data_IF_062795390204
#
_entry.id   IF_062795390204
#
_cell.length_a   1.000
_cell.length_b   1.000
_cell.length_c   1.000
_cell.angle_alpha   90.00
_cell.angle_beta   90.00
_cell.angle_gamma   90.00
#
_symmetry.space_group_name_H-M   'P 1'
#
loop_
_entity.id
_entity.type
_entity.pdbx_description
1 polymer ?
#
# COMPACT_ATOMS: atom_id res chain seq x y z
N UNK A 1 -37.81 -0.11 -12.32
CA UNK A 1 -38.59 -0.54 -11.35
C UNK A 1 -38.64 -0.05 -9.31
N UNK A 2 -38.14 -0.98 -8.93
CA UNK A 2 -37.71 -0.86 -7.54
C UNK A 2 -37.71 1.05 -7.41
N UNK A 3 -37.02 1.79 -8.07
CA UNK A 3 -38.30 3.78 -7.63
C UNK A 3 -39.32 3.56 -7.92
N UNK A 4 -39.73 2.86 -9.24
CA UNK A 4 -41.07 3.69 -8.91
C UNK A 4 -41.76 2.46 -8.14
N UNK A 5 -41.81 1.51 -8.15
CA UNK A 5 -42.42 0.74 -6.84
C UNK A 5 -42.28 1.77 -5.27
N UNK A 6 -41.04 1.94 -5.32
CA UNK A 6 -41.02 3.11 -3.94
C UNK A 6 -41.53 4.77 -3.91
N UNK A 7 -42.18 4.80 -4.98
CA UNK A 7 -42.77 6.43 -4.86
C UNK A 7 -44.08 5.52 -4.64
N UNK A 8 -45.02 6.56 -3.54
CA UNK A 8 -45.69 6.73 -3.35
C UNK A 8 -46.32 5.51 -1.72
N UNK A 9 -44.73 4.24 -1.84
CA UNK A 9 -44.74 3.61 -0.84
C UNK A 9 -44.85 4.45 0.44
N UNK A 10 -45.09 3.51 1.47
CA UNK A 10 -45.52 3.52 3.03
C UNK A 10 -44.41 3.35 3.58
N UNK A 11 -43.53 3.88 4.17
CA UNK A 11 -42.04 3.72 4.70
C UNK A 11 -42.58 4.07 6.74
N UNK A 12 -42.22 2.41 7.25
CA UNK A 12 -42.38 1.98 8.43
C UNK A 12 -41.26 1.32 8.97
N UNK A 13 -41.02 2.25 10.17
CA UNK A 13 -40.30 1.56 11.12
C UNK A 13 -40.19 0.11 11.65
N UNK A 14 -39.75 -1.18 11.09
CA UNK A 14 -40.27 -2.45 11.71
C UNK A 14 -38.88 -3.10 12.54
N UNK A 15 -38.18 -2.25 12.34
CA UNK A 15 -36.87 -2.92 13.59
C UNK A 15 -35.78 -1.88 14.34
N UNK A 16 -35.72 -1.94 15.39
CA UNK A 16 -34.55 -0.83 15.95
C UNK A 16 -34.09 -1.78 16.90
N UNK A 17 -32.45 -1.90 16.71
CA UNK A 17 -31.81 -2.66 17.73
C UNK A 17 -30.66 -1.61 18.38
N UNK A 18 -30.50 -1.62 19.31
CA UNK A 18 -29.72 -0.74 20.29
C UNK A 18 -28.73 -1.77 21.13
N UNK A 19 -27.67 -1.51 20.88
CA UNK A 19 -26.42 -2.51 21.64
C UNK A 19 -25.12 -1.78 22.01
N UNK A 20 -24.94 -1.90 23.25
CA UNK A 20 -23.62 -1.12 23.56
C UNK A 20 -21.99 -1.86 22.60
N UNK A 21 -21.53 -1.21 21.78
CA UNK A 21 -20.16 -2.12 21.24
C UNK A 21 -19.26 -1.39 21.69
N UNK A 22 -17.93 -2.48 22.03
CA UNK A 22 -16.89 -1.77 22.82
C UNK A 22 -15.94 -2.07 21.57
N UNK A 23 -14.82 -1.33 21.15
CA UNK A 23 -13.87 -1.65 20.24
C UNK A 23 -12.29 -1.86 21.05
N UNK A 24 -11.64 -2.70 21.09
CA UNK A 24 -10.38 -3.02 21.77
C UNK A 24 -9.49 -2.02 21.03
N UNK A 25 -8.41 -1.39 22.44
CA UNK A 25 -7.21 -1.05 21.31
C UNK A 25 -6.47 -2.08 20.53
N UNK A 26 -5.77 -1.48 19.74
CA UNK A 26 -4.49 -2.52 18.72
C UNK A 26 -3.60 -2.92 19.47
N UNK A 27 -2.55 -3.76 19.48
CA UNK A 27 -1.24 -3.87 20.10
C UNK A 27 -0.52 -3.17 19.42
N UNK A 28 0.69 -3.39 20.28
CA UNK A 28 1.80 -2.23 19.90
C UNK A 28 2.50 -2.80 18.67
N UNK A 29 3.74 -1.89 18.02
CA UNK A 29 3.88 -2.46 17.40
C UNK A 29 4.76 -3.66 17.31
N UNK A 30 4.85 -4.35 16.03
CA UNK A 30 5.58 -4.90 15.27
C UNK A 30 6.27 -4.28 14.41
N UNK A 31 7.40 -4.66 13.62
CA UNK A 31 8.32 -4.32 12.35
C UNK A 31 6.86 -4.18 11.36
N UNK A 32 6.63 -5.05 10.88
CA UNK A 32 5.40 -5.41 10.09
C UNK A 32 4.48 -3.73 10.03
N UNK A 33 3.74 -4.19 11.65
CA UNK A 33 2.67 -3.23 12.19
C UNK A 33 3.46 -2.33 12.10
N UNK A 34 4.16 -1.54 11.91
CA UNK A 34 4.90 0.19 12.19
C UNK A 34 5.26 0.24 10.81
N UNK A 35 5.47 -0.48 9.66
CA UNK A 35 5.62 -0.09 8.35
C UNK A 35 4.38 0.31 7.68
N UNK A 36 3.43 -0.60 8.22
CA UNK A 36 1.92 -0.42 7.61
C UNK A 36 1.31 0.89 8.25
N UNK A 37 1.27 0.89 9.41
CA UNK A 37 0.76 2.44 10.06
C UNK A 37 2.02 3.69 9.48
N UNK A 38 3.32 3.68 8.95
CA UNK A 38 3.87 4.34 8.79
C UNK A 38 3.46 5.00 7.31
N UNK A 39 3.20 4.00 6.43
CA UNK A 39 3.31 4.41 4.94
C UNK A 39 1.59 4.86 4.99
N UNK A 40 0.68 4.43 6.29
CA UNK A 40 -1.21 4.80 5.86
C UNK A 40 -0.78 6.09 6.57
N UNK A 41 -0.49 6.59 7.35
CA UNK A 41 -0.28 7.59 8.45
C UNK A 41 0.61 9.04 8.10
N UNK A 42 1.83 8.37 7.73
CA UNK A 42 2.94 8.80 7.73
C UNK A 42 3.27 8.92 5.98
N UNK A 43 3.11 8.26 5.08
CA UNK A 43 3.48 8.23 3.69
C UNK A 43 4.39 8.20 3.21
N UNK A 44 5.15 7.22 4.35
CA UNK A 44 6.73 6.82 4.77
C UNK A 44 6.80 5.78 4.08
N UNK A 45 7.74 5.11 3.18
CA UNK A 45 7.88 3.77 2.54
C UNK A 45 8.81 3.25 3.08
N UNK A 46 8.49 1.21 3.68
CA UNK A 46 9.30 0.95 4.18
C UNK A 46 10.68 0.91 4.89
N UNK A 47 11.59 1.50 3.58
CA UNK A 47 12.77 1.71 3.65
C UNK A 47 13.49 2.88 4.80
N UNK A 48 11.82 3.82 4.56
CA UNK A 48 12.22 5.31 5.01
C UNK A 48 11.92 4.91 6.82
N UNK A 49 10.97 4.35 6.84
CA UNK A 49 10.57 3.91 8.03
C UNK A 49 11.47 3.18 8.71
N UNK A 50 12.23 2.27 8.71
CA UNK A 50 13.26 1.54 8.58
C UNK A 50 14.31 2.13 9.34
N UNK A 51 15.04 3.45 8.02
CA UNK A 51 15.98 4.77 8.59
C UNK A 51 15.87 4.91 9.50
N UNK A 52 14.35 5.72 9.72
CA UNK A 52 13.99 6.66 10.88
C UNK A 52 14.43 5.68 11.82
N UNK A 53 13.63 4.72 12.03
CA UNK A 53 13.57 4.04 13.68
C UNK A 53 14.61 3.19 14.52
N UNK A 54 15.52 2.90 13.33
CA UNK A 54 17.26 2.83 13.46
C UNK A 54 17.77 3.91 13.98
N UNK A 55 17.65 5.31 13.45
CA UNK A 55 18.06 6.34 14.26
C UNK A 55 17.31 6.86 15.48
N UNK A 56 16.09 6.67 15.56
CA UNK A 56 15.51 6.33 16.78
C UNK A 56 15.97 5.94 18.18
N UNK A 57 16.28 4.27 17.49
CA UNK A 57 16.43 3.50 18.57
C UNK A 57 18.14 3.72 19.15
N UNK A 58 19.22 3.72 18.26
CA UNK A 58 20.69 4.64 18.30
C UNK A 58 20.74 5.62 19.59
N UNK A 59 19.53 6.15 19.36
CA UNK A 59 19.93 7.64 20.31
C UNK A 59 18.92 7.04 21.49
N UNK A 60 18.90 5.85 21.74
CA UNK A 60 17.92 5.13 22.69
C UNK A 60 16.17 5.73 22.98
N UNK A 61 15.44 6.26 22.25
CA UNK A 61 14.41 6.36 22.18
C UNK A 61 13.39 5.67 22.00
N UNK A 62 13.48 4.42 21.67
CA UNK A 62 12.76 3.19 21.32
C UNK A 62 13.30 1.82 21.23
N UNK A 63 12.43 0.93 21.52
CA UNK A 63 13.14 -0.32 21.88
C UNK A 63 13.62 -0.99 20.11
N UNK A 64 14.34 -2.06 20.23
CA UNK A 64 14.92 -2.65 19.05
C UNK A 64 13.62 -2.85 18.23
N UNK A 65 14.09 -2.43 16.57
CA UNK A 65 12.86 -2.08 15.81
C UNK A 65 12.63 -2.82 14.41
N UNK A 66 13.19 -3.98 14.50
CA UNK A 66 13.00 -5.63 14.01
C UNK A 66 12.62 -6.24 15.00
N UNK A 67 11.78 -6.62 15.26
CA UNK A 67 10.71 -7.61 16.29
C UNK A 67 9.24 -8.10 15.35
N UNK A 68 8.89 -9.41 15.87
CA UNK A 68 7.63 -9.82 15.52
C UNK A 68 7.16 -9.94 17.11
N UNK A 69 7.70 -9.38 17.72
CA UNK A 69 6.83 -10.01 19.57
C UNK A 69 5.93 -8.98 20.03
N UNK A 70 5.23 -9.17 20.06
CA UNK A 70 4.03 -8.37 20.95
C UNK A 70 4.24 -7.71 22.26
N UNK A 71 5.19 -8.49 22.83
CA UNK A 71 5.76 -8.63 24.82
C UNK A 71 5.94 -7.30 24.93
N UNK A 72 5.78 -6.88 26.27
CA UNK A 72 6.07 -5.61 26.82
C UNK A 72 6.40 -5.90 28.17
N UNK A 73 7.92 -5.29 28.58
CA UNK A 73 8.50 -5.58 29.62
C UNK A 73 7.55 -4.99 30.92
N UNK A 74 7.91 -5.80 32.44
CA UNK A 74 6.85 -5.15 33.30
C UNK A 74 7.01 -3.75 33.93
N UNK A 75 8.11 -3.01 33.46
CA UNK A 75 8.57 -2.25 33.44
C UNK A 75 8.13 -0.83 32.66
N UNK A 76 7.91 -1.23 31.36
CA UNK A 76 7.11 -0.16 30.82
C UNK A 76 5.52 -0.51 30.69
N UNK A 77 4.80 -1.41 30.97
CA UNK A 77 3.92 -1.62 31.46
C UNK A 77 3.11 -0.70 32.71
N UNK A 78 4.70 -0.43 33.78
CA UNK A 78 3.90 -0.16 34.65
C UNK A 78 4.30 1.24 34.59
N UNK A 79 5.05 1.83 33.70
CA UNK A 79 4.98 3.24 33.53
C UNK A 79 3.92 4.20 32.52
N UNK A 80 3.50 2.84 31.83
CA UNK A 80 2.35 3.34 30.94
C UNK A 80 1.25 3.41 31.41
N UNK A 81 1.31 2.47 32.71
CA UNK A 81 -0.04 2.67 33.68
C UNK A 81 0.07 3.79 34.51
N UNK A 82 1.56 4.20 34.89
CA UNK A 82 1.23 5.58 35.80
C UNK A 82 0.99 6.78 34.90
N UNK A 83 1.45 7.05 33.98
CA UNK A 83 1.02 8.24 32.69
C UNK A 83 -0.33 8.01 32.56
N UNK A 84 -1.18 6.79 32.27
CA UNK A 84 -2.47 6.86 31.66
C UNK A 84 -3.04 7.53 33.11
N UNK A 85 -2.98 6.70 34.29
CA UNK A 85 -3.86 7.26 35.39
C UNK A 85 -3.47 8.84 35.96
N UNK A 86 -2.15 9.17 35.44
CA UNK A 86 -2.07 10.56 36.21
C UNK A 86 -2.69 11.59 34.75
N UNK A 87 -2.01 11.37 33.63
CA UNK A 87 -2.71 12.00 32.50
C UNK A 87 -4.39 12.51 31.87
N UNK A 88 -4.55 10.94 31.95
CA UNK A 88 -5.69 11.00 31.41
C UNK A 88 -7.12 10.63 32.84
N UNK A 89 -6.45 9.77 33.67
CA UNK A 89 -7.59 9.41 35.12
C UNK A 89 -7.75 7.67 34.99
N UNK A 90 -8.17 7.89 36.47
CA UNK A 90 -8.30 6.20 36.71
C UNK A 90 -9.55 5.73 35.29
N UNK A 91 -10.55 5.98 34.95
CA UNK A 91 -11.19 5.54 34.15
C UNK A 91 -10.65 4.97 32.70
N UNK A 92 -9.40 5.92 32.41
CA UNK A 92 -8.62 5.60 30.50
C UNK A 92 -7.69 3.89 31.30
N UNK A 93 -7.71 3.91 32.68
CA UNK A 93 -6.75 2.23 32.66
C UNK A 93 -7.82 1.03 32.88
N UNK A 94 -7.60 0.09 32.07
CA UNK A 94 -8.51 -0.95 31.94
C UNK A 94 -8.49 -1.84 33.63
N UNK A 95 -7.66 -1.67 34.31
CA UNK A 95 -7.04 -2.19 35.42
C UNK A 95 -6.44 -3.33 35.67
N UNK A 96 -6.49 -3.68 34.55
CA UNK A 96 -5.01 -4.81 34.28
C UNK A 96 -4.25 -4.49 33.04
N UNK A 97 -2.89 -5.43 33.16
CA UNK A 97 -2.23 -5.37 32.15
C UNK A 97 -2.35 -6.03 30.37
N UNK A 98 -3.00 -5.55 29.53
CA UNK A 98 -3.20 -6.34 28.26
C UNK A 98 -2.04 -6.66 27.83
N UNK A 99 -1.89 -8.47 28.01
CA UNK A 99 -0.88 -8.62 26.95
C UNK A 99 -1.57 -9.42 25.61
N UNK A 100 -0.36 -9.27 24.69
CA UNK A 100 -1.16 -9.78 23.39
C UNK A 100 -0.17 -11.11 23.05
N UNK A 101 -0.38 -11.38 22.50
CA UNK A 101 -0.05 -13.01 21.73
C UNK A 101 0.91 -12.76 20.32
N UNK A 102 1.73 -12.92 20.59
CA UNK A 102 3.08 -13.48 19.62
C UNK A 102 2.98 -14.22 18.81
N UNK A 103 2.70 -14.72 17.58
CA UNK A 103 2.13 -15.59 16.58
C UNK A 103 3.29 -15.87 16.35
N UNK A 104 4.54 -15.73 15.83
CA UNK A 104 5.89 -16.77 15.84
C UNK A 104 6.49 -17.39 16.75
N UNK A 105 6.66 -18.82 16.43
CA UNK A 105 7.16 -19.66 17.62
C UNK A 105 8.52 -19.64 18.01
N UNK A 106 9.56 -18.35 17.15
CA UNK A 106 10.46 -18.77 17.21
C UNK A 106 11.26 -17.40 17.86
N UNK A 107 10.29 -16.32 18.00
CA UNK A 107 10.55 -15.12 18.89
C UNK A 107 11.06 -15.46 19.91
N UNK A 108 12.33 -15.75 19.76
CA UNK A 108 12.92 -16.04 21.36
C UNK A 108 12.30 -14.72 22.88
N UNK A 109 11.64 -15.03 23.92
CA UNK A 109 10.38 -14.38 24.49
C UNK A 109 11.33 -13.15 24.97
N UNK A 110 13.11 -13.00 24.62
CA UNK A 110 13.83 -11.98 24.91
C UNK A 110 13.61 -10.61 23.86
N UNK A 111 12.61 -10.66 23.05
CA UNK A 111 12.38 -9.41 22.15
C UNK A 111 10.93 -8.65 22.85
N UNK A 112 11.29 -7.57 22.42
CA UNK A 112 9.65 -6.24 23.15
C UNK A 112 9.03 -5.96 21.66
N UNK A 113 7.92 -6.09 22.12
CA UNK A 113 7.28 -4.88 21.10
C UNK A 113 8.03 -3.48 20.95
N UNK A 114 8.23 -3.10 19.45
CA UNK A 114 8.73 -1.43 19.43
C UNK A 114 7.41 -0.20 20.02
N UNK A 115 8.43 0.10 21.55
CA UNK A 115 7.77 1.32 22.04
C UNK A 115 8.67 2.03 22.62
N UNK A 116 8.09 3.27 23.07
CA UNK A 116 9.27 4.24 23.58
C UNK A 116 9.96 3.49 24.75
N UNK A 117 11.45 4.05 25.04
CA UNK A 117 11.97 3.53 26.14
C UNK A 117 11.77 4.31 27.50
N UNK A 118 11.05 5.45 27.57
CA UNK A 118 10.47 6.66 28.42
C UNK A 118 8.68 6.76 27.83
N UNK A 119 7.73 6.01 28.08
CA UNK A 119 6.78 6.07 27.79
C UNK A 119 5.96 7.67 28.37
N UNK A 120 6.79 8.00 29.86
CA UNK A 120 6.21 9.15 30.44
C UNK A 120 6.53 10.17 29.83
N UNK A 121 7.34 10.55 28.90
CA UNK A 121 7.67 11.92 28.27
C UNK A 121 6.70 11.38 26.64
N UNK A 122 5.77 12.69 26.69
CA UNK A 122 5.57 13.26 25.13
C UNK A 122 6.26 13.26 24.38
N UNK A 123 5.36 13.02 23.20
CA UNK A 123 6.41 13.51 22.12
C UNK A 123 6.73 14.79 21.91
N UNK A 124 5.78 15.70 22.40
CA UNK A 124 5.99 17.03 22.67
C UNK A 124 7.17 18.04 22.68
N UNK A 125 7.16 16.58 24.72
CA UNK A 125 8.26 17.45 25.44
C UNK A 125 9.52 16.60 24.92
N UNK A 126 9.71 15.18 24.33
CA UNK A 126 10.97 14.82 23.77
C UNK A 126 11.51 15.39 22.82
N UNK A 127 10.27 16.16 21.74
CA UNK A 127 11.35 17.28 20.75
C UNK A 127 11.87 17.91 21.11
N UNK A 128 11.67 18.76 22.10
CA UNK A 128 12.09 20.20 22.60
C UNK A 128 13.75 19.46 23.64
N UNK A 129 13.75 18.52 24.02
CA UNK A 129 15.19 18.01 25.08
C UNK A 129 15.87 17.30 23.74
N UNK A 130 15.24 16.72 22.43
CA UNK A 130 16.23 15.70 21.94
C UNK A 130 16.89 16.38 20.83
N UNK A 131 16.18 17.88 19.96
CA UNK A 131 15.72 17.60 18.61
C UNK A 131 15.75 17.31 17.60
N UNK A 132 14.98 16.39 17.69
CA UNK A 132 14.52 15.32 16.77
C UNK A 132 13.76 16.44 15.53
N UNK A 133 14.44 15.86 14.29
CA UNK A 133 13.57 16.03 13.00
C UNK A 133 12.07 16.41 12.91
N UNK A 134 11.74 16.77 12.29
CA UNK A 134 9.89 16.62 12.02
C UNK A 134 9.45 15.27 11.71
N UNK A 135 10.41 14.38 10.68
CA UNK A 135 9.84 13.34 10.35
C UNK A 135 10.23 12.27 11.40
N UNK A 136 11.37 12.41 12.30
CA UNK A 136 12.02 11.58 13.50
C UNK A 136 10.42 11.70 14.27
N UNK A 137 10.39 13.13 14.75
CA UNK A 137 9.28 12.80 15.79
C UNK A 137 7.68 12.37 15.07
N UNK A 138 7.39 12.35 13.87
CA UNK A 138 6.33 12.05 13.54
C UNK A 138 5.94 10.76 13.83
N UNK A 139 7.44 9.76 13.23
CA UNK A 139 7.50 8.29 13.59
C UNK A 139 7.22 7.98 14.69
N UNK A 140 8.13 8.74 15.94
CA UNK A 140 7.97 8.37 17.48
C UNK A 140 6.68 8.59 17.95
N UNK A 141 6.16 9.81 17.39
CA UNK A 141 4.78 10.12 17.79
C UNK A 141 3.84 8.94 17.59
N UNK A 142 4.10 8.19 16.39
CA UNK A 142 3.19 7.39 15.79
C UNK A 142 3.08 5.76 17.06
N UNK A 143 4.59 5.32 17.45
CA UNK A 143 5.35 4.88 18.03
C UNK A 143 4.52 5.04 19.33
N UNK A 144 4.66 5.92 19.96
CA UNK A 144 4.09 6.53 21.58
C UNK A 144 2.79 6.40 21.82
N UNK A 145 2.02 6.95 21.21
CA UNK A 145 0.56 7.04 20.67
C UNK A 145 -0.03 5.72 20.64
N UNK A 146 0.53 4.60 19.53
CA UNK A 146 0.40 3.30 19.62
C UNK A 146 0.16 2.76 21.13
N UNK A 147 1.70 2.72 21.43
CA UNK A 147 2.12 1.91 22.75
C UNK A 147 1.33 2.70 23.83
N UNK A 148 1.07 3.53 24.34
CA UNK A 148 0.40 3.84 25.32
C UNK A 148 -1.21 3.62 24.97
N UNK A 149 -2.04 3.54 23.84
CA UNK A 149 -3.37 3.40 23.32
C UNK A 149 -3.44 1.83 23.52
N UNK A 150 -1.86 1.14 23.74
CA UNK A 150 -2.27 -0.35 23.70
C UNK A 150 -2.51 -0.82 24.99
N UNK A 151 -2.27 0.39 26.45
CA UNK A 151 -2.60 -0.27 27.69
C UNK A 151 -4.02 0.31 28.05
N UNK A 152 -5.06 1.47 26.83
CA UNK A 152 -5.62 1.86 27.47
C UNK A 152 -7.09 1.16 27.70
N UNK A 153 -8.01 1.80 27.92
CA UNK A 153 -9.30 1.27 28.21
C UNK A 153 -10.14 0.94 26.93
N UNK A 154 -10.84 -0.13 26.80
CA UNK A 154 -11.87 0.04 25.37
C UNK A 154 -12.72 1.06 24.73
N UNK A 155 -12.85 1.33 23.72
CA UNK A 155 -13.62 2.65 23.41
C UNK A 155 -15.58 2.03 23.54
N UNK A 156 -16.28 2.55 23.58
CA UNK A 156 -17.66 2.26 24.16
C UNK A 156 -18.44 2.92 23.16
N UNK A 157 -19.07 2.65 22.68
CA UNK A 157 -19.81 3.31 21.30
C UNK A 157 -21.65 3.04 21.74
N UNK A 158 -22.67 3.47 21.61
CA UNK A 158 -24.18 3.03 21.51
C UNK A 158 -24.23 3.15 19.92
N UNK A 159 -24.43 1.55 19.45
CA UNK A 159 -25.55 1.40 18.31
C UNK A 159 -26.43 1.38 17.85
N UNK A 160 -27.38 1.89 17.16
CA UNK A 160 -28.17 1.93 16.33
C UNK A 160 -28.69 1.07 15.27
N UNK A 161 -29.03 -0.07 15.20
CA UNK A 161 -29.50 -0.18 13.69
C UNK A 161 -30.67 -0.06 13.55
N UNK A 162 -31.50 0.39 12.25
CA UNK A 162 -32.94 0.92 11.82
C UNK A 162 -32.90 -0.19 10.87
N UNK A 163 -34.35 -0.89 10.23
CA UNK A 163 -34.77 -1.10 9.39
C UNK A 163 -35.99 -0.86 9.04
N UNK A 164 -36.29 -0.16 7.85
CA UNK A 164 -37.46 0.72 7.19
C UNK A 164 -37.92 -0.26 6.28
N UNK A 165 -39.17 -0.76 6.47
CA UNK A 165 -40.06 -1.44 5.49
C UNK A 165 -40.88 -0.31 4.64
N UNK A 166 -40.66 -0.46 3.19
CA UNK A 166 -41.14 0.05 2.17
C UNK A 166 -42.42 -0.82 1.71
N UNK A 167 -42.97 -1.00 1.81
CA UNK A 167 -44.74 -1.09 1.09
C UNK A 167 -45.72 -0.19 0.04
N UNK A 168 -45.53 -0.25 -1.04
CA UNK A 168 -46.93 -0.08 -1.85
C UNK A 168 -47.75 -0.51 -2.21
N UNK A 169 -48.90 -0.51 -1.43
CA UNK A 169 -49.99 -0.86 -1.41
C UNK A 169 -50.90 -1.03 -2.55
N UNK A 170 -50.74 0.14 -3.82
CA UNK A 170 -51.38 0.12 -4.57
C UNK A 170 -51.02 0.01 -5.37
N UNK A 171 -49.73 -0.45 -5.87
CA UNK A 171 -48.65 -1.33 -6.70
C UNK A 171 -49.07 -2.88 -6.31
N UNK A 172 -49.77 -3.38 -5.66
CA UNK A 172 -49.11 -5.62 -4.92
C UNK A 172 -48.32 -5.45 -5.44
N UNK A 173 -46.59 -4.55 -5.40
CA UNK A 173 -45.25 -4.72 -5.40
C UNK A 173 -44.57 -5.53 -4.45
N UNK A 174 -43.75 -6.06 -4.50
CA UNK A 174 -42.14 -6.38 -3.62
C UNK A 174 -42.44 -5.69 -2.54
N UNK A 175 -41.89 -6.06 -1.24
CA UNK A 175 -42.35 -4.74 -0.41
C UNK A 175 -40.40 -4.84 -0.31
N UNK A 176 -39.78 -4.02 -0.15
CA UNK A 176 -38.26 -3.44 0.14
C UNK A 176 -38.02 -3.31 1.68
N UNK A 177 -36.91 -3.85 1.94
CA UNK A 177 -36.10 -2.78 3.19
C UNK A 177 -34.86 -2.26 3.01
N UNK A 178 -34.91 -1.18 3.96
CA UNK A 178 -33.84 -0.08 4.30
C UNK A 178 -33.33 -0.38 5.30
N UNK A 179 -31.79 -0.04 5.07
CA UNK A 179 -31.21 -0.49 6.50
C UNK A 179 -30.60 1.06 6.90
N UNK A 180 -30.61 1.43 8.00
CA UNK A 180 -29.63 2.43 8.49
C UNK A 180 -29.04 2.47 9.72
N UNK A 181 -27.77 2.54 9.94
CA UNK A 181 -26.44 2.29 10.82
C UNK A 181 -25.89 3.31 11.31
N UNK A 182 -26.31 4.05 13.02
CA UNK A 182 -25.49 4.65 13.39
C UNK A 182 -24.79 4.30 14.78
N UNK A 183 -23.84 5.58 15.12
CA UNK A 183 -23.18 5.17 16.25
C UNK A 183 -22.80 6.31 16.78
N UNK A 184 -22.86 6.44 18.36
CA UNK A 184 -22.54 7.57 19.12
C UNK A 184 -21.53 6.98 20.12
N UNK A 185 -20.66 8.21 20.08
CA UNK A 185 -19.55 7.64 21.12
C UNK A 185 -19.92 7.96 22.27
N UNK A 186 -19.94 6.77 23.50
CA UNK A 186 -20.00 6.52 24.93
C UNK A 186 -18.72 7.29 25.53
N UNK A 187 -17.77 6.45 25.33
CA UNK A 187 -16.65 6.50 26.08
C UNK A 187 -15.39 6.50 24.48
N UNK A 188 -14.59 7.76 24.79
CA UNK A 188 -13.58 7.50 24.12
C UNK A 188 -12.16 6.70 24.38
N UNK A 189 -11.95 6.59 25.28
CA UNK A 189 -11.24 5.09 25.76
C UNK A 189 -9.80 5.60 25.12
N UNK A 190 -9.03 4.38 24.40
CA UNK A 190 -8.23 4.51 23.80
C UNK A 190 -7.71 5.59 22.49
N UNK A 191 -9.34 5.68 21.82
CA UNK A 191 -9.13 6.77 21.20
C UNK A 191 -8.53 8.03 20.71
N UNK A 192 -8.80 8.58 22.49
CA UNK A 192 -8.39 9.73 23.18
C UNK A 192 -7.33 10.43 22.60
N UNK A 193 -6.21 9.41 22.80
CA UNK A 193 -4.57 9.30 22.16
C UNK A 193 -3.97 8.91 20.83
N UNK A 194 -4.80 7.76 20.38
CA UNK A 194 -4.92 6.97 18.74
C UNK A 194 -6.21 7.20 17.85
N UNK A 195 -6.77 8.08 17.25
CA UNK A 195 -7.49 8.49 16.42
C UNK A 195 -7.65 7.59 15.39
N UNK A 196 -8.70 7.03 15.51
CA UNK A 196 -9.05 6.11 14.48
C UNK A 196 -9.75 6.63 13.16
N UNK A 197 -10.03 6.43 11.86
CA UNK A 197 -11.15 7.29 10.99
C UNK A 197 -12.56 6.49 11.53
N UNK A 198 -13.68 6.74 11.87
CA UNK A 198 -14.58 6.34 11.98
C UNK A 198 -15.91 7.35 11.46
N UNK A 199 -17.09 7.13 10.95
CA UNK A 199 -17.94 7.53 10.36
C UNK A 199 -18.97 7.78 11.56
N UNK A 200 -18.98 8.66 12.25
CA UNK A 200 -20.22 9.17 13.28
C UNK A 200 -21.14 9.45 12.71
N UNK A 201 -22.20 8.43 12.33
CA UNK A 201 -23.96 8.92 12.31
C UNK A 201 -24.60 8.73 13.15
N UNK A 202 -25.10 9.83 13.44
CA UNK A 202 -25.96 9.86 14.25
C UNK A 202 -27.36 9.65 13.83
N UNK A 203 -28.35 8.91 14.64
CA UNK A 203 -29.68 8.49 13.95
C UNK A 203 -30.68 9.05 14.86
N UNK A 204 -31.82 10.00 14.46
CA UNK A 204 -32.70 10.84 15.13
C UNK A 204 -33.43 9.61 16.08
N UNK A 205 -34.00 9.87 17.32
CA UNK A 205 -34.73 9.27 18.24
C UNK A 205 -35.77 8.77 16.70
N UNK A 206 -35.83 7.09 16.99
CA UNK A 206 -36.98 6.08 16.28
C UNK A 206 -38.07 5.65 17.06
N UNK A 207 -39.12 5.39 16.48
CA UNK A 207 -40.25 4.10 17.65
C UNK A 207 -40.25 3.49 16.58
N UNK A 208 -40.45 1.81 17.06
CA UNK A 208 -41.10 0.77 16.38
C UNK A 208 -42.59 0.69 15.78
N UNK A 209 -42.92 0.49 14.45
CA UNK A 209 -44.17 1.16 13.83
C UNK A 209 -43.66 2.77 13.15
N UNK A 210 -43.57 3.38 13.83
CA UNK A 210 -43.15 4.50 13.44
C UNK A 210 -43.41 4.77 11.94
N UNK A 211 -44.19 5.41 11.26
CA UNK A 211 -43.99 6.23 9.84
C UNK A 211 -43.38 7.20 9.77
N UNK A 212 -41.78 7.12 8.99
CA UNK A 212 -40.93 7.86 8.31
C UNK A 212 -41.48 8.48 7.09
N UNK A 213 -41.38 10.17 6.12
CA UNK A 213 -41.69 10.35 5.03
C UNK A 213 -40.52 10.23 4.65
N UNK A 214 -40.61 9.53 3.25
CA UNK A 214 -39.59 10.16 2.27
C UNK A 214 -39.72 11.19 1.50
N UNK A 215 -38.37 11.69 1.56
CA UNK A 215 -37.65 12.96 1.15
C UNK A 215 -37.13 13.08 -0.09
N UNK A 216 -36.64 11.85 -0.24
CA UNK A 216 -35.47 12.02 -1.59
C UNK A 216 -35.29 10.04 -1.95
N UNK A 217 -35.52 9.76 -3.20
CA UNK A 217 -34.59 8.64 -3.64
C UNK A 217 -33.49 8.60 -4.73
N UNK A 218 -32.56 8.77 -3.84
CA UNK A 218 -31.40 8.37 -5.08
C UNK A 218 -30.90 7.34 -5.22
N UNK A 219 -31.06 7.44 -6.64
CA UNK A 219 -30.15 5.89 -7.28
C UNK A 219 -28.42 5.86 -7.60
N UNK A 220 -28.38 4.77 -7.25
CA UNK A 220 -26.83 4.80 -7.33
C UNK A 220 -26.86 3.48 -8.27
N UNK A 221 -25.92 3.92 -9.18
CA UNK A 221 -25.34 3.00 -10.13
C UNK A 221 -23.87 2.34 -9.62
N UNK A 222 -23.53 1.25 -9.09
CA UNK A 222 -22.03 0.78 -8.73
C UNK A 222 -21.98 -0.74 -9.61
N UNK A 223 -20.53 -0.29 -9.68
CA UNK A 223 -19.75 -1.68 -10.75
C UNK A 223 -18.95 -2.49 -9.52
N UNK A 224 -18.44 -3.86 -9.80
CA UNK A 224 -17.62 -4.19 -9.19
C UNK A 224 -16.25 -3.75 -9.32
N UNK A 225 -15.15 -3.10 -8.58
CA UNK A 225 -14.32 -2.68 -8.72
C UNK A 225 -13.15 -4.04 -8.64
N UNK A 226 -12.15 -4.31 -9.88
CA UNK A 226 -10.86 -5.47 -9.33
C UNK A 226 -10.51 -5.20 -8.31
N UNK A 227 -9.58 -5.92 -7.96
CA UNK A 227 -8.73 -6.48 -6.85
C UNK A 227 -7.78 -5.07 -6.76
N UNK A 228 -7.62 -4.64 -5.63
CA UNK A 228 -6.56 -2.91 -5.64
C UNK A 228 -5.45 -4.17 -5.47
N UNK A 229 -4.65 -3.36 -6.50
CA UNK A 229 -2.63 -3.58 -6.59
C UNK A 229 -2.03 -3.26 -5.10
N UNK A 230 -1.68 -3.67 -4.33
CA UNK A 230 -0.59 -3.76 -3.75
C UNK A 230 0.20 -2.59 -3.24
N UNK A 231 -0.46 -1.80 -2.17
CA UNK A 231 1.03 -0.68 -1.69
C UNK A 231 1.91 -1.57 -0.75
N UNK A 232 2.93 -0.52 -0.40
CA UNK A 232 4.01 -1.43 0.64
C UNK A 232 3.38 -2.35 1.68
N UNK A 233 2.37 -1.66 2.47
CA UNK A 233 1.27 -1.58 3.39
C UNK A 233 0.81 -3.09 3.17
N UNK A 234 0.43 -2.88 2.27
CA UNK A 234 -0.70 -4.28 2.01
C UNK A 234 0.31 -5.33 1.27
N UNK A 235 1.68 -5.13 0.69
CA UNK A 235 2.37 -6.19 0.19
C UNK A 235 3.18 -7.13 1.43
N UNK A 236 3.43 -5.89 2.26
CA UNK A 236 4.16 -6.28 4.11
C UNK A 236 2.79 -7.55 4.32
N UNK A 237 2.13 -6.95 4.31
CA UNK A 237 0.93 -7.41 5.23
C UNK A 237 0.59 -8.70 4.44
N UNK A 238 0.53 -9.40 3.30
CA UNK A 238 0.43 -10.24 2.55
C UNK A 238 1.98 -11.48 3.33
N UNK A 239 3.07 -10.79 3.01
CA UNK A 239 4.26 -11.41 2.84
C UNK A 239 4.24 -11.85 4.76
N UNK A 240 3.82 -11.46 5.48
CA UNK A 240 4.24 -11.47 6.74
C UNK A 240 2.61 -12.61 7.41
N UNK A 241 1.65 -12.46 6.36
CA UNK A 241 0.62 -13.13 6.42
C UNK A 241 0.64 -14.89 5.95
N UNK A 242 1.52 -14.88 4.63
CA UNK A 242 1.90 -15.95 4.27
C UNK A 242 3.66 -16.48 4.38
N UNK A 243 3.94 -16.36 5.68
CA UNK A 243 5.19 -16.87 6.40
C UNK A 243 6.31 -16.17 5.64
N UNK A 244 6.36 -15.39 4.61
CA UNK A 244 7.26 -14.92 3.79
C UNK A 244 8.16 -14.09 3.89
N UNK A 245 9.39 -13.74 4.39
CA UNK A 245 10.08 -12.56 4.81
C UNK A 245 10.14 -12.70 6.60
N UNK A 246 11.30 -11.79 7.17
CA UNK A 246 11.11 -11.29 8.16
C UNK A 246 11.43 -9.77 8.79
N UNK A 247 11.40 -9.24 10.06
CA UNK A 247 11.41 -7.91 10.39
C UNK A 247 12.55 -7.29 9.78
N UNK A 248 14.08 -8.49 9.86
CA UNK A 248 14.99 -8.16 9.02
C UNK A 248 14.88 -7.74 7.43
N UNK A 249 13.88 -8.67 6.49
CA UNK A 249 13.72 -8.64 5.78
C UNK A 249 12.83 -7.83 4.69
N UNK A 250 11.58 -7.56 4.95
CA UNK A 250 10.71 -6.65 4.06
C UNK A 250 11.02 -5.15 3.93
N UNK A 251 11.72 -4.34 4.52
CA UNK A 251 11.92 -2.80 3.56
C UNK A 251 12.97 -3.71 2.41
N UNK A 252 13.90 -4.70 2.79
CA UNK A 252 15.07 -4.95 2.09
C UNK A 252 14.42 -5.74 0.62
N UNK A 253 13.44 -6.23 0.71
CA UNK A 253 12.69 -7.14 -0.43
C UNK A 253 12.11 -6.34 -1.40
N UNK A 254 11.01 -5.22 -0.64
CA UNK A 254 10.40 -4.01 -1.47
C UNK A 254 11.74 -3.09 -1.89
N UNK A 255 12.85 -2.88 -1.20
CA UNK A 255 13.50 -1.98 -1.93
C UNK A 255 14.68 -3.09 -3.18
N UNK A 256 14.52 -4.48 -3.04
CA UNK A 256 15.19 -4.53 -4.09
C UNK A 256 14.43 -4.95 -5.72
N UNK A 257 12.88 -5.46 -5.13
CA UNK A 257 12.20 -5.65 -6.52
C UNK A 257 12.37 -4.46 -7.17
N UNK A 258 12.09 -3.16 -6.53
CA UNK A 258 11.88 -2.26 -7.31
C UNK A 258 12.94 -1.39 -8.05
N UNK A 259 14.32 -1.89 -7.43
CA UNK A 259 15.82 -1.26 -7.97
C UNK A 259 15.85 -2.09 -8.98
N UNK A 260 15.61 -3.60 -9.13
CA UNK A 260 15.91 -4.72 -10.45
C UNK A 260 14.56 -4.09 -11.33
N UNK A 261 14.28 -3.21 -11.13
CA UNK A 261 12.93 -3.10 -12.15
C UNK A 261 12.07 -4.60 -12.60
N UNK A 262 11.80 -5.12 -11.30
CA UNK A 262 10.77 -5.39 -11.87
C UNK A 262 9.28 -5.26 -11.27
N UNK A 263 9.41 -4.09 -10.54
CA UNK A 263 8.29 -3.66 -10.01
C UNK A 263 8.01 -2.55 -10.32
N UNK A 264 6.95 -1.49 -10.74
CA UNK A 264 7.04 0.01 -10.26
C UNK A 264 5.85 0.36 -9.49
N UNK A 265 5.80 1.65 -9.10
CA UNK A 265 4.20 2.30 -8.52
C UNK A 265 4.37 3.35 -9.04
N UNK A 266 3.01 3.06 -9.42
CA UNK A 266 1.68 3.63 -10.64
C UNK A 266 1.68 5.21 -9.56
N UNK A 267 0.95 6.21 -10.19
CA UNK A 267 0.72 7.86 -9.67
C UNK A 267 -0.01 7.67 -8.17
N UNK A 268 -0.41 6.38 -7.92
CA UNK A 268 -1.38 6.29 -6.63
C UNK A 268 -0.39 5.51 -5.23
N UNK A 269 0.96 4.89 -5.70
CA UNK A 269 2.01 5.02 -5.10
C UNK A 269 1.89 2.79 -4.75
N UNK A 270 0.99 2.38 -5.74
CA UNK A 270 0.95 0.81 -5.46
C UNK A 270 1.74 0.65 -6.58
N UNK A 271 2.06 -1.27 -6.24
CA UNK A 271 2.81 -1.66 -7.27
C UNK A 271 2.44 -2.02 -8.31
N UNK A 272 2.93 -1.64 -9.68
CA UNK A 272 2.67 -2.36 -10.59
C UNK A 272 3.87 -3.37 -11.15
N UNK A 273 3.93 -4.52 -11.43
CA UNK A 273 4.75 -5.38 -12.23
C UNK A 273 4.74 -4.54 -14.02
N UNK A 274 6.53 -4.57 -14.12
CA UNK A 274 6.80 -4.28 -15.53
C UNK A 274 6.90 -5.92 -16.15
N UNK A 275 7.34 -5.58 -17.48
CA UNK A 275 6.90 -6.00 -18.44
C UNK A 275 8.28 -7.44 -18.35
N UNK A 276 9.31 -6.88 -17.59
CA UNK A 276 10.66 -7.78 -16.51
C UNK A 276 10.24 -8.48 -15.87
N UNK A 277 9.20 -7.97 -15.21
CA UNK A 277 9.32 -8.56 -14.15
C UNK A 277 7.97 -9.98 -14.32
N UNK A 278 7.12 -9.50 -15.23
CA UNK A 278 6.21 -10.39 -15.80
C UNK A 278 7.16 -11.78 -16.53
N UNK A 279 7.36 -11.54 -17.53
CA UNK A 279 8.70 -12.62 -18.09
C UNK A 279 9.33 -13.26 -17.32
N UNK A 280 10.18 -12.68 -15.94
CA UNK A 280 11.01 -13.46 -14.92
C UNK A 280 10.62 -13.94 -14.68
N UNK A 281 8.97 -13.81 -13.82
CA UNK A 281 7.86 -14.33 -13.19
C UNK A 281 7.57 -15.74 -14.02
N UNK A 282 7.32 -15.83 -15.52
CA UNK A 282 6.51 -16.36 -15.96
C UNK A 282 7.56 -17.57 -16.39
N UNK A 283 9.05 -17.66 -16.36
CA UNK A 283 9.73 -18.27 -16.75
C UNK A 283 10.27 -19.23 -15.34
N UNK A 284 10.14 -18.21 -14.00
CA UNK A 284 10.62 -18.69 -12.55
C UNK A 284 9.14 -19.83 -12.36
N UNK A 285 8.18 -19.85 -12.72
CA UNK A 285 7.20 -20.08 -12.52
C UNK A 285 7.47 -21.85 -13.23
N UNK A 286 7.19 -21.54 -14.36
CA UNK A 286 7.24 -22.39 -15.57
C UNK A 286 8.72 -23.50 -15.44
N UNK A 287 9.67 -22.98 -15.07
CA UNK A 287 10.68 -23.97 -14.79
C UNK A 287 11.38 -24.16 -13.32
N UNK A 288 11.06 -23.39 -12.51
CA UNK A 288 11.34 -23.58 -11.19
C UNK A 288 10.22 -23.12 -10.00
N UNK A 289 8.97 -23.74 -10.29
CA UNK A 289 7.43 -24.20 -9.61
C UNK A 289 8.19 -23.91 -7.78
N UNK A 290 8.69 -25.13 -7.97
CA UNK A 290 9.23 -25.57 -6.04
C UNK A 290 9.72 -24.05 -5.59
N UNK A 291 10.96 -23.64 -6.03
CA UNK A 291 11.80 -22.23 -5.74
C UNK A 291 10.76 -20.85 -5.59
N UNK A 292 9.79 -20.92 -5.80
CA UNK A 292 8.62 -19.70 -6.46
C UNK A 292 7.14 -19.74 -4.99
N UNK A 293 7.33 -21.38 -5.13
CA UNK A 293 6.59 -21.77 -4.34
C UNK A 293 6.18 -20.78 -3.03
N UNK A 294 5.01 -20.56 -2.66
CA UNK A 294 4.16 -19.56 -1.07
C UNK A 294 4.79 -20.51 -0.29
N UNK A 295 4.44 -21.71 -0.42
CA UNK A 295 4.79 -22.54 1.13
C UNK A 295 6.10 -23.15 1.11
N UNK A 296 6.62 -23.39 0.13
CA UNK A 296 8.02 -23.54 0.17
C UNK A 296 8.64 -22.75 0.64
N UNK A 297 8.70 -21.25 0.14
CA UNK A 297 9.05 -20.40 0.60
C UNK A 297 8.87 -19.84 2.01
N UNK A 298 8.02 -20.18 2.35
CA UNK A 298 7.45 -19.92 4.24
C UNK A 298 8.12 -21.07 4.79
N UNK A 299 8.10 -21.82 4.28
CA UNK A 299 8.93 -23.25 4.89
C UNK A 299 10.60 -23.32 5.11
N UNK A 300 10.75 -22.54 4.15
CA UNK A 300 12.69 -22.07 4.00
C UNK A 300 12.85 -21.69 4.98
N UNK A 301 11.86 -20.11 4.91
CA UNK A 301 12.30 -19.09 6.16
C UNK A 301 12.28 -19.64 8.14
N UNK A 302 11.14 -21.10 8.06
CA UNK A 302 11.36 -21.91 8.66
C UNK A 302 12.00 -22.68 9.23
N UNK A 303 13.04 -23.24 8.11
CA UNK A 303 14.18 -23.73 8.77
C UNK A 303 14.96 -23.23 9.23
N UNK A 304 15.43 -22.08 8.49
CA UNK A 304 16.12 -21.05 8.90
C UNK A 304 16.44 -20.51 10.67
N UNK A 305 14.83 -20.50 10.86
CA UNK A 305 14.69 -20.15 12.74
C UNK A 305 14.48 -21.46 13.64
N UNK A 306 14.99 -22.49 12.87
CA UNK A 306 14.87 -23.25 13.95
C UNK A 306 16.28 -23.80 13.70
N UNK A 307 17.37 -23.88 12.47
CA UNK A 307 18.65 -23.76 12.71
C UNK A 307 19.42 -22.53 13.72
N UNK A 308 18.52 -21.27 13.88
CA UNK A 308 18.83 -20.34 14.95
C UNK A 308 18.68 -20.65 16.22
N UNK A 309 17.47 -21.95 16.21
CA UNK A 309 17.50 -22.54 17.66
C UNK A 309 17.80 -23.42 17.89
N UNK A 310 19.26 -24.11 17.21
CA UNK A 310 19.77 -25.18 17.47
C UNK A 310 19.29 -26.36 16.86
N UNK A 311 17.89 -26.75 16.43
CA UNK A 311 16.95 -27.81 16.58
C UNK A 311 16.93 -28.10 15.14
N UNK A 312 17.56 -27.79 13.58
CA UNK A 312 18.49 -28.23 12.55
C UNK A 312 19.83 -28.03 12.47
N UNK A 313 20.35 -28.59 11.52
CA UNK A 313 21.48 -28.91 11.06
C UNK A 313 21.47 -28.16 9.94
N UNK A 314 22.59 -26.93 9.54
CA UNK A 314 22.02 -25.96 8.73
C UNK A 314 22.90 -26.69 7.66
N UNK A 315 24.21 -27.29 7.51
CA UNK A 315 24.71 -28.10 6.40
C UNK A 315 23.94 -28.98 5.98
N UNK A 316 23.24 -30.27 6.64
CA UNK A 316 22.02 -30.72 5.74
C UNK A 316 20.77 -30.73 5.33
N UNK A 317 20.39 -29.10 5.88
CA UNK A 317 19.46 -28.05 5.58
C UNK A 317 20.32 -27.68 3.99
N UNK A 318 21.15 -27.18 4.21
CA UNK A 318 21.51 -26.46 3.05
C UNK A 318 21.76 -27.88 1.72
N UNK A 319 22.40 -28.85 1.93
CA UNK A 319 22.56 -29.83 0.89
C UNK A 319 21.07 -30.53 0.81
N UNK A 320 19.76 -30.70 1.42
CA UNK A 320 18.17 -30.54 0.97
C UNK A 320 17.90 -29.72 0.08
N UNK A 321 18.39 -28.38 0.12
CA UNK A 321 18.24 -27.60 -0.51
C UNK A 321 18.87 -27.43 -2.37
N UNK A 322 20.28 -27.63 -2.36
CA UNK A 322 21.08 -27.62 -2.65
C UNK A 322 20.93 -28.59 -4.37
N UNK A 323 21.29 -29.75 -3.79
CA UNK A 323 21.34 -30.62 -4.53
C UNK A 323 20.24 -30.60 -5.36
N UNK A 324 18.95 -30.53 -5.81
CA UNK A 324 17.99 -31.08 -6.26
C UNK A 324 17.93 -29.64 -7.31
N UNK A 325 18.13 -28.61 -6.30
CA UNK A 325 18.11 -27.05 -7.01
C UNK A 325 19.26 -27.04 -8.64
N UNK A 326 20.46 -27.41 -8.09
CA UNK A 326 21.65 -27.42 -9.25
C UNK A 326 21.34 -28.37 -10.46
N UNK A 327 20.96 -29.60 -10.04
CA UNK A 327 20.49 -30.94 -10.83
C UNK A 327 19.37 -30.18 -12.01
N UNK A 328 18.52 -29.03 -11.23
CA UNK A 328 17.42 -28.58 -11.97
C UNK A 328 17.84 -27.50 -12.75
N UNK A 329 19.07 -26.55 -12.15
CA UNK A 329 18.98 -25.39 -12.76
C UNK A 329 20.09 -25.62 -14.13
N UNK A 330 21.05 -27.39 -14.19
CA UNK A 330 21.84 -27.61 -15.43
C UNK A 330 20.71 -28.37 -16.27
N UNK A 331 19.88 -28.84 -15.64
CA UNK A 331 18.92 -29.22 -17.46
C UNK A 331 18.29 -28.22 -17.29
N UNK A 332 17.72 -27.07 -17.24
CA UNK A 332 17.26 -25.88 -17.43
C UNK A 332 18.62 -24.83 -18.48
N UNK A 333 19.49 -25.53 -17.85
CA UNK A 333 20.64 -24.59 -19.06
C UNK A 333 20.87 -24.92 -19.86
N UNK A 334 20.36 -26.62 -20.46
CA UNK A 334 20.05 -27.09 -21.32
C UNK A 334 18.97 -26.69 -22.57
N UNK A 335 17.91 -27.07 -21.50
CA UNK A 335 16.71 -26.98 -22.37
C UNK A 335 16.10 -25.49 -22.69
N UNK A 336 16.27 -24.47 -21.91
CA UNK A 336 16.21 -22.95 -22.58
C UNK A 336 16.92 -22.28 -23.01
N UNK A 337 16.61 -22.19 -24.33
CA UNK A 337 17.62 -21.55 -25.39
C UNK A 337 17.49 -20.11 -25.27
N UNK A 338 18.44 -19.36 -25.26
CA UNK A 338 18.27 -17.80 -25.42
C UNK A 338 17.64 -17.30 -26.44
N UNK A 339 17.44 -18.24 -27.94
CA UNK A 339 16.27 -17.74 -28.91
C UNK A 339 15.02 -17.39 -28.73
N UNK A 340 14.40 -17.71 -27.36
CA UNK A 340 12.80 -18.35 -26.97
C UNK A 340 12.69 -16.52 -26.36
N UNK A 341 13.42 -15.87 -26.39
CA UNK A 341 13.17 -14.85 -25.62
C UNK A 341 13.54 -13.43 -26.37
N UNK A 342 13.27 -13.53 -27.30
CA UNK A 342 13.20 -12.66 -29.18
C UNK A 342 12.24 -12.36 -29.58
N UNK A 343 11.79 -10.95 -29.30
CA UNK A 343 10.53 -10.81 -30.44
C UNK A 343 11.50 -10.41 -32.01
N UNK A 344 10.84 -11.11 -32.93
CA UNK A 344 11.27 -10.74 -34.12
C UNK A 344 11.05 -9.27 -34.48
N UNK A 345 11.54 -8.81 -35.33
CA UNK A 345 11.27 -7.00 -35.63
C UNK A 345 11.82 -7.11 -37.43
N UNK A 346 10.80 -6.51 -38.13
CA UNK A 346 11.41 -5.74 -39.70
C UNK A 346 12.15 -4.84 -39.96
N UNK A 347 12.96 -4.43 -38.67
CA UNK A 347 14.58 -3.27 -38.73
C UNK A 347 15.48 -3.91 -39.21
N UNK A 348 16.22 -3.83 -40.35
CA UNK A 348 17.53 -3.82 -40.74
C UNK A 348 18.51 -3.53 -39.99
N UNK A 349 19.62 -4.06 -39.30
CA UNK A 349 21.19 -3.71 -38.55
C UNK A 349 21.64 -2.81 -39.35
N UNK A 350 21.90 -1.06 -39.27
CA UNK A 350 22.49 -0.64 -40.15
C UNK A 350 23.94 -0.85 -40.02
N UNK A 351 24.83 -1.77 -39.24
CA UNK A 351 26.15 -2.02 -39.29
C UNK A 351 26.34 -3.00 -40.07
N UNK A 352 25.18 -3.65 -40.44
CA UNK A 352 25.92 -5.32 -40.70
C UNK A 352 24.79 -5.77 -41.89
N UNK A 353 23.65 -5.44 -41.83
CA UNK A 353 22.41 -5.67 -42.92
C UNK A 353 21.93 -6.92 -42.14
N UNK A 354 21.99 -7.36 -40.99
CA UNK A 354 21.27 -8.36 -40.90
C UNK A 354 20.22 -7.76 -40.01
N UNK A 355 18.72 -8.97 -39.18
CA UNK A 355 17.99 -8.48 -39.12
C UNK A 355 18.07 -8.33 -37.16
N UNK A 356 17.17 -7.02 -37.23
CA UNK A 356 17.35 -6.69 -35.85
C UNK A 356 16.41 -7.32 -34.92
N UNK A 357 16.58 -7.98 -33.59
CA UNK A 357 15.31 -8.33 -32.40
C UNK A 357 15.21 -7.90 -30.98
N UNK A 358 14.27 -7.85 -30.92
CA UNK A 358 13.90 -7.20 -29.08
C UNK A 358 14.48 -7.56 -28.58
N UNK A 359 15.15 -7.50 -27.38
CA UNK A 359 16.16 -7.82 -26.39
C UNK A 359 15.39 -7.40 -25.43
N UNK A 360 15.59 -8.16 -23.87
CA UNK A 360 15.60 -6.92 -22.55
C UNK A 360 16.93 -7.07 -22.07
N UNK A 361 16.72 -6.45 -21.35
CA UNK A 361 17.93 -6.05 -20.68
C UNK A 361 17.33 -5.55 -19.18
N UNK A 362 18.02 -5.23 -18.12
CA UNK A 362 17.66 -4.61 -16.89
C UNK A 362 17.20 -3.46 -16.80
N UNK A 363 17.35 -2.42 -17.96
CA UNK A 363 16.85 -1.04 -18.62
C UNK A 363 15.24 -1.35 -19.42
N UNK A 364 14.88 -2.69 -19.40
CA UNK A 364 13.77 -2.72 -20.60
C UNK A 364 14.35 -3.23 -21.75
N UNK A 365 13.12 -3.18 -22.50
CA UNK A 365 13.21 -3.69 -24.02
C UNK A 365 14.03 -2.99 -24.78
N UNK A 366 15.07 -3.67 -25.81
CA UNK A 366 15.85 -2.49 -26.83
C UNK A 366 15.98 -3.15 -28.13
N UNK A 367 16.50 -2.78 -29.27
CA UNK A 367 16.40 -3.68 -30.38
C UNK A 367 17.92 -3.56 -30.66
N UNK A 368 18.18 -5.07 -30.65
CA UNK A 368 19.78 -5.62 -30.82
C UNK A 368 20.17 -5.99 -31.79
N UNK A 369 21.11 -6.34 -32.60
CA UNK A 369 21.38 -6.92 -33.64
C UNK A 369 21.32 -8.70 -33.36
N UNK A 370 20.59 -9.59 -34.97
CA UNK A 370 20.12 -10.79 -34.24
C UNK A 370 21.83 -11.15 -34.79
N UNK A 371 22.86 -11.13 -35.05
CA UNK A 371 24.45 -11.95 -35.30
C UNK A 371 25.08 -11.36 -33.82
N UNK A 372 24.32 -10.97 -32.89
CA UNK A 372 25.06 -11.11 -31.31
C UNK A 372 25.44 -11.67 -31.17
N UNK A 373 26.82 -12.59 -30.40
CA UNK A 373 27.90 -11.39 -29.88
C UNK A 373 28.74 -10.95 -31.28
N UNK A 374 28.70 -11.32 -32.76
CA UNK A 374 29.34 -10.29 -33.99
C UNK A 374 29.29 -9.45 -33.99
N UNK A 375 27.74 -9.32 -34.02
CA UNK A 375 27.63 -7.38 -34.38
C UNK A 375 27.07 -6.30 -32.41
N UNK A 376 27.65 -5.78 -32.36
CA UNK A 376 27.53 -5.35 -31.08
C UNK A 376 26.24 -4.38 -31.42
N UNK A 377 25.24 -4.04 -32.08
CA UNK A 377 24.38 -2.30 -32.50
C UNK A 377 23.13 -2.90 -31.74
N UNK A 378 23.12 -1.83 -31.08
CA UNK A 378 21.90 -1.32 -30.17
C UNK A 378 21.13 -0.06 -30.14
N UNK A 379 20.15 -0.27 -30.25
CA UNK A 379 18.98 1.19 -30.76
C UNK A 379 18.09 1.00 -29.14
N UNK A 380 17.58 1.85 -28.49
CA UNK A 380 16.59 2.27 -27.92
C UNK A 380 15.22 1.81 -28.73
N UNK A 381 14.36 1.42 -28.37
CA UNK A 381 13.11 1.29 -28.91
C UNK A 381 12.32 2.67 -28.35
N UNK A 382 11.35 3.10 -29.87
CA UNK A 382 10.35 4.71 -29.79
C UNK A 382 9.82 4.04 -28.63
N UNK A 383 9.48 5.60 -27.49
CA UNK A 383 8.81 5.13 -26.83
C UNK A 383 7.49 5.26 -27.42
N UNK A 384 6.62 4.96 -26.25
CA UNK A 384 5.01 4.78 -26.77
C UNK A 384 4.32 6.30 -26.92
N UNK A 385 3.93 6.61 -28.05
CA UNK A 385 3.31 8.04 -27.67
C UNK A 385 2.10 8.22 -27.09
N UNK A 386 1.84 9.48 -26.69
CA UNK A 386 0.65 9.78 -26.52
C UNK A 386 -0.23 9.71 -27.73
N UNK A 387 -0.11 9.88 -28.63
CA UNK A 387 -1.18 9.78 -29.58
C UNK A 387 -1.32 11.48 -29.74
N UNK A 388 -0.67 12.67 -29.22
CA UNK A 388 -0.63 14.21 -28.98
C UNK A 388 0.40 14.85 -30.34
N UNK A 389 0.42 15.56 -30.78
CA UNK A 389 1.41 16.04 -31.67
C UNK A 389 2.10 16.90 -30.77
N UNK A 390 3.06 17.18 -30.81
CA UNK A 390 4.39 18.31 -30.13
C UNK A 390 3.96 19.47 -30.53
N UNK A 391 2.90 20.66 -29.83
CA UNK A 391 2.69 22.05 -30.18
C UNK A 391 3.83 22.82 -30.58
N UNK A 392 4.97 22.43 -30.54
CA UNK A 392 6.13 23.52 -30.43
C UNK A 392 6.64 23.40 -31.54
N UNK A 393 6.82 21.83 -32.09
CA UNK A 393 7.45 21.77 -33.51
C UNK A 393 6.82 21.21 -34.38
N UNK A 394 5.64 20.29 -34.20
CA UNK A 394 4.12 20.12 -35.35
C UNK A 394 4.42 18.68 -35.91
N UNK A 395 6.39 18.00 -35.78
CA UNK A 395 6.25 17.63 -36.53
C UNK A 395 6.65 15.74 -35.71
N UNK A 396 6.57 16.49 -34.02
CA UNK A 396 6.94 15.21 -32.99
C UNK A 396 5.65 14.96 -32.57
N UNK A 397 5.49 13.62 -32.05
CA UNK A 397 4.60 13.59 -30.45
C UNK A 397 5.04 13.18 -29.16
N UNK A 398 4.26 13.54 -28.52
CA UNK A 398 4.78 13.57 -27.05
C UNK A 398 4.77 12.48 -26.56
N UNK A 399 5.81 11.99 -25.40
CA UNK A 399 6.19 10.66 -25.21
C UNK A 399 6.51 11.35 -23.86
N UNK A 400 6.33 9.66 -22.89
CA UNK A 400 6.35 9.91 -21.46
C UNK A 400 8.20 9.28 -21.40
N UNK A 401 8.76 10.61 -20.37
CA UNK A 401 10.00 10.53 -20.61
C UNK A 401 10.32 10.66 -18.93
N UNK A 402 11.76 9.91 -18.40
CA UNK A 402 12.11 10.28 -17.04
C UNK A 402 13.74 10.95 -17.22
N UNK A 403 13.79 11.81 -16.28
CA UNK A 403 15.19 11.91 -15.28
C UNK A 403 15.95 11.24 -15.21
N UNK A 404 17.14 12.10 -14.90
CA UNK A 404 18.29 10.74 -14.23
C UNK A 404 17.52 10.78 -12.56
N UNK A 405 17.18 11.38 -12.08
CA UNK A 405 16.62 11.36 -10.69
C UNK A 405 15.44 10.30 -11.13
N UNK A 406 14.75 9.98 -12.07
CA UNK A 406 13.86 9.16 -11.87
C UNK A 406 12.02 10.16 -11.91
N UNK A 407 12.12 10.82 -12.08
CA UNK A 407 11.04 12.25 -11.97
C UNK A 407 10.33 11.69 -13.11
N UNK A 408 8.93 11.62 -13.61
CA UNK A 408 8.56 11.89 -15.17
C UNK A 408 8.27 12.89 -15.20
N UNK A 409 8.37 12.94 -16.59
CA UNK A 409 7.70 14.49 -17.13
C UNK A 409 7.87 14.00 -19.16
N UNK A 410 6.75 15.06 -19.48
CA UNK A 410 6.41 14.36 -21.05
C UNK A 410 6.86 15.23 -22.02
N UNK A 411 7.62 14.78 -23.05
CA UNK A 411 7.88 15.53 -23.81
C UNK A 411 8.19 15.02 -25.39
N UNK A 412 8.64 16.01 -26.23
CA UNK A 412 8.99 15.99 -27.51
C UNK A 412 9.66 14.27 -27.84
N UNK A 413 8.74 13.54 -28.61
CA UNK A 413 9.66 12.44 -29.49
C UNK A 413 11.36 12.32 -29.85
N UNK A 414 11.42 13.86 -30.40
CA UNK A 414 12.60 14.42 -31.14
C UNK A 414 13.72 15.12 -30.57
N UNK A 415 13.32 15.11 -28.96
CA UNK A 415 14.62 15.31 -28.28
C UNK A 415 15.77 14.79 -28.67
N UNK A 416 17.08 16.05 -28.73
CA UNK A 416 17.53 17.38 -28.29
C UNK A 416 16.68 17.82 -28.91
N UNK A 417 16.74 17.81 -30.74
CA UNK A 417 16.01 19.06 -31.59
C UNK A 417 14.69 19.43 -31.30
N UNK A 418 14.20 19.10 -30.26
CA UNK A 418 12.78 19.89 -29.71
C UNK A 418 12.63 19.63 -28.19
N UNK A 419 12.79 20.66 -26.99
CA UNK A 419 12.79 20.93 -25.54
C UNK A 419 11.78 20.94 -25.33
N UNK A 420 10.49 20.70 -26.04
CA UNK A 420 9.19 20.68 -25.64
C UNK A 420 8.97 20.01 -24.15
N UNK A 421 8.54 20.43 -23.17
CA UNK A 421 8.58 19.54 -21.96
C UNK A 421 7.15 19.85 -20.69
N UNK A 422 6.66 19.12 -20.67
CA UNK A 422 5.76 19.69 -19.35
C UNK A 422 5.88 18.71 -18.33
N UNK A 423 5.47 18.83 -17.08
CA UNK A 423 5.62 18.33 -15.56
C UNK A 423 4.45 17.25 -15.60
N UNK A 424 2.79 17.77 -15.73
CA UNK A 424 1.67 17.00 -15.48
C UNK A 424 1.62 16.21 -17.29
N UNK A 425 0.80 15.42 -17.14
CA UNK A 425 0.45 14.48 -18.08
C UNK A 425 -0.72 15.66 -19.01
N UNK A 426 -0.11 15.47 -20.39
CA UNK A 426 -1.51 16.49 -21.45
C UNK A 426 -2.65 15.19 -21.56
N UNK A 427 -3.86 16.05 -21.79
CA UNK A 427 -5.40 14.88 -21.60
C UNK A 427 -5.37 14.71 -23.43
N UNK A 428 -4.51 15.68 -24.45
CA UNK A 428 -4.76 15.25 -25.59
C UNK A 428 -6.37 16.36 -25.87
N UNK A 429 -6.66 17.36 -25.43
CA UNK A 429 -7.48 18.62 -25.30
C UNK A 429 -6.72 19.96 -25.13
N UNK A 430 -6.93 21.08 -25.84
CA UNK A 430 -6.46 22.21 -25.94
C UNK A 430 -6.89 23.42 -24.99
N UNK A 431 -6.41 24.23 -25.17
CA UNK A 431 -6.98 25.23 -23.53
C UNK A 431 -7.87 26.02 -24.56
N UNK A 432 -9.27 26.53 -24.46
CA UNK A 432 -10.28 27.46 -24.94
C UNK A 432 -9.45 28.73 -25.21
N UNK A 433 -8.84 29.46 -24.46
CA UNK A 433 -8.27 30.46 -24.00
C UNK A 433 -6.95 30.72 -24.38
N UNK A 434 -5.98 29.99 -24.61
CA UNK A 434 -4.74 30.27 -25.12
C UNK A 434 -4.29 29.22 -26.06
N UNK A 435 -5.46 28.27 -26.12
CA UNK A 435 -4.67 27.12 -27.63
C UNK A 435 -3.53 26.30 -26.78
N UNK A 436 -2.79 25.79 -25.75
CA UNK A 436 -1.70 25.51 -25.34
C UNK A 436 -2.88 24.14 -24.73
N UNK A 437 -1.99 22.90 -24.31
CA UNK A 437 -2.50 21.70 -23.97
C UNK A 437 -2.98 22.02 -22.90
N UNK A 438 -3.74 21.20 -22.34
CA UNK A 438 -4.62 20.81 -21.39
C UNK A 438 -3.47 19.88 -20.29
N UNK A 439 -3.64 19.91 -19.15
CA UNK A 439 -2.49 19.16 -18.33
C UNK A 439 -3.42 17.88 -17.07
N UNK A 440 -3.40 16.78 -16.90
CA UNK A 440 -3.89 16.54 -15.35
C UNK A 440 -3.72 16.35 -14.31
N UNK A 441 -3.57 16.87 -13.96
CA UNK A 441 -2.66 16.78 -12.41
C UNK A 441 -2.96 15.31 -11.88
N UNK A 442 -1.80 15.11 -10.64
CA UNK A 442 -1.98 13.73 -9.59
C UNK A 442 -3.55 13.80 -9.15
N UNK A 443 -3.84 14.87 -8.83
CA UNK A 443 -5.49 14.82 -8.32
C UNK A 443 -6.94 14.85 -9.33
N UNK A 444 -6.33 14.25 -10.79
CA UNK A 444 -7.45 14.53 -11.26
C UNK A 444 -7.82 16.10 -11.95
N UNK A 445 -7.31 16.94 -11.39
CA UNK A 445 -7.75 18.36 -11.94
C UNK A 445 -6.75 18.49 -13.32
N UNK A 446 -8.08 19.51 -14.72
CA UNK A 446 -7.46 19.43 -15.70
C UNK A 446 -6.96 21.29 -15.32
N UNK A 447 -5.89 21.45 -15.91
CA UNK A 447 -5.32 23.04 -15.92
C UNK A 447 -4.89 23.14 -17.06
N UNK A 448 -4.51 24.55 -17.80
CA UNK A 448 -3.93 25.25 -19.10
C UNK A 448 -2.22 24.40 -18.92
N UNK A 449 -1.63 23.86 -19.84
CA UNK A 449 0.20 24.00 -19.57
C UNK A 449 0.45 25.25 -19.42
N UNK A 450 0.34 26.66 -20.57
CA UNK A 450 0.36 27.64 -19.76
C UNK A 450 0.50 28.02 -18.95
N UNK A 451 1.83 28.81 -17.93
CA UNK A 451 1.79 29.58 -16.83
C UNK A 451 0.82 30.67 -17.14
N UNK A 452 0.71 31.50 -17.57
CA UNK A 452 0.58 32.88 -17.94
C UNK A 452 -1.63 32.26 -18.02
N UNK A 453 -1.82 31.13 -18.43
CA UNK A 453 -3.40 31.02 -18.46
C UNK A 453 -3.79 30.11 -17.30
N UNK A 454 -4.98 31.14 -16.47
CA UNK A 454 -5.41 30.77 -15.31
C UNK A 454 -6.54 28.76 -15.63
N UNK A 455 -6.83 29.27 -16.64
CA UNK A 455 -7.98 27.94 -17.44
C UNK A 455 -7.71 26.71 -16.44
N UNK A 456 -8.73 26.20 -15.22
CA UNK A 456 -8.74 24.98 -14.35
C UNK A 456 -10.36 24.18 -14.67
N UNK A 457 -10.48 23.25 -15.06
CA UNK A 457 -11.75 22.05 -15.16
C UNK A 457 -11.60 21.52 -14.35
N UNK A 458 -12.91 20.56 -13.80
CA UNK A 458 -13.06 19.97 -12.48
C UNK A 458 -13.07 18.36 -13.58
N UNK A 459 -11.69 17.48 -13.98
CA UNK A 459 -12.03 15.77 -14.54
C UNK A 459 -12.69 15.26 -13.62
N UNK A 460 -13.45 14.62 -13.15
CA UNK A 460 -13.54 12.98 -13.05
C UNK A 460 -12.83 12.29 -14.05
N UNK A 461 -11.74 11.59 -13.58
CA UNK A 461 -11.48 10.31 -13.91
C UNK A 461 -12.52 9.44 -13.93
N UNK A 462 -12.63 9.00 -15.44
CA UNK A 462 -13.19 7.95 -15.59
C UNK A 462 -12.26 6.28 -15.52
#
# INVERSE_FOLDING_TARGET
KIVKDLKGAEYKVVNIEKKEIKRNPLPPFTTSSLQQQAWSKLHFSAKKTMYLAQNLYERGLISYHRTDSLNLSEQALSEAKKFITEKYGKGYWPGFFRKYKTKSKTAQEAHEAIRPTHPEKTPEELKLKTKLDNQQHRLYDLIWRRFIASQMAQAIFDSTTVDVLATNYKLQTTNYTFRATGQILKFDGFLKIYQMKMEENELPPLEKNEIVKLKKLIPSQHFTQPPARYTEASLIKVLEKEGIGRPSTYAPTLDTIQKRNYVKKDEKKRFQPTEMGILVNDILVEHFPKIVDIKFTAQMEENLDKIAAGKEDWVETLHNFYEPFEKNLKQKYQEISKKDMKEKTDKICPQCGSSLVIRWSRYGKFYGCSKFPKCKYKESLPRPTLGIKCPKCEKGEIVEKTTKKGKIFYGCNRWPECDFALWDKPNGETCPKCGSLLVIDKRGKISCSNKECDFTKNGKLK
#
